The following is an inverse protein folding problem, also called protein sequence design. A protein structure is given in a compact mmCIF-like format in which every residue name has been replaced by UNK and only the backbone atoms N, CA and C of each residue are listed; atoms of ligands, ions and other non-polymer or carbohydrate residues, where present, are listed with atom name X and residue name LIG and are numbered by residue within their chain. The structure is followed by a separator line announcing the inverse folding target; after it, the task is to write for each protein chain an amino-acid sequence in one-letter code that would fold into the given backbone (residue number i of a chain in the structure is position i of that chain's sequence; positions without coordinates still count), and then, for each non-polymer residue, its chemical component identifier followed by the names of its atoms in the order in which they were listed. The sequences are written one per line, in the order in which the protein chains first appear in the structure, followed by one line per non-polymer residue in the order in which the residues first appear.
data_IF_984938265474
#
_entry.id   IF_984938265474
#
_cell.length_a   1.000
_cell.length_b   1.000
_cell.length_c   1.000
_cell.angle_alpha   90.00
_cell.angle_beta   90.00
_cell.angle_gamma   90.00
#
_symmetry.space_group_name_H-M   'P 1'
#
loop_
_entity.id
_entity.type
_entity.pdbx_description
1 polymer ?
#
# COMPACT_ATOMS: atom_id res chain seq x y z
N UNK A 1 -84.75 -17.71 2.98
CA UNK A 1 -85.05 -16.01 3.73
C UNK A 1 -84.64 -16.08 4.92
N UNK A 2 -83.83 -15.96 5.72
CA UNK A 2 -82.12 -15.22 5.68
C UNK A 2 -81.25 -15.87 6.45
N UNK A 3 -80.04 -15.87 6.10
CA UNK A 3 -79.15 -16.53 7.11
C UNK A 3 -78.21 -15.38 8.02
N UNK A 4 -78.57 -15.23 9.14
CA UNK A 4 -76.97 -14.56 9.82
C UNK A 4 -75.51 -14.64 9.32
N UNK A 5 -75.25 -13.03 8.33
CA UNK A 5 -73.96 -12.69 8.43
C UNK A 5 -73.27 -12.26 9.71
N UNK A 6 -72.59 -13.37 9.62
CA UNK A 6 -71.21 -13.55 10.77
C UNK A 6 -70.33 -12.73 10.25
N UNK A 7 -70.13 -11.44 10.68
CA UNK A 7 -68.44 -10.62 9.84
C UNK A 7 -67.12 -11.23 10.34
N UNK A 8 -65.96 -11.64 10.05
CA UNK A 8 -65.34 -12.36 10.07
C UNK A 8 -63.88 -11.00 10.96
N UNK A 9 -63.67 -11.16 12.08
CA UNK A 9 -62.57 -10.66 12.85
C UNK A 9 -61.42 -10.18 12.37
N UNK A 10 -61.25 -8.73 12.21
CA UNK A 10 -59.88 -8.79 10.96
C UNK A 10 -58.33 -9.38 12.20
N UNK A 11 -57.81 -9.20 11.42
CA UNK A 11 -56.23 -9.87 12.47
C UNK A 11 -55.40 -8.27 12.48
N UNK A 12 -54.62 -8.56 13.56
CA UNK A 12 -53.83 -6.81 14.10
C UNK A 12 -52.93 -7.47 13.30
N UNK A 13 -52.53 -6.21 11.72
CA UNK A 13 -51.51 -5.84 11.31
C UNK A 13 -50.23 -5.86 12.08
N UNK A 14 -48.87 -6.81 11.65
CA UNK A 14 -47.68 -6.38 12.46
C UNK A 14 -47.35 -5.37 12.05
N UNK A 15 -47.00 -4.99 13.21
CA UNK A 15 -45.61 -3.92 13.16
C UNK A 15 -44.44 -4.40 12.14
N UNK A 16 -44.72 -3.66 10.92
CA UNK A 16 -43.36 -3.34 9.89
C UNK A 16 -42.14 -2.97 10.43
N UNK A 17 -41.20 -3.87 10.65
CA UNK A 17 -40.18 -3.50 11.33
C UNK A 17 -39.49 -2.63 10.19
N UNK A 18 -38.79 -1.31 10.86
CA UNK A 18 -38.35 -0.22 9.78
C UNK A 18 -37.31 -1.50 9.27
N UNK A 19 -36.48 -0.87 7.58
CA UNK A 19 -35.23 -1.47 7.16
C UNK A 19 -34.11 -1.17 7.82
N UNK A 20 -33.63 -2.11 9.12
CA UNK A 20 -32.30 -1.73 9.40
C UNK A 20 -31.44 -1.17 8.32
N UNK A 21 -31.68 0.38 8.01
CA UNK A 21 -30.34 1.12 7.51
C UNK A 21 -28.83 0.57 7.97
N UNK A 22 -27.99 -0.11 7.26
CA UNK A 22 -27.04 -0.35 7.31
C UNK A 22 -26.39 0.78 7.28
N UNK A 23 -25.12 0.91 7.97
CA UNK A 23 -24.24 1.77 8.22
C UNK A 23 -23.84 2.58 7.09
N UNK A 24 -23.45 3.56 6.26
CA UNK A 24 -23.29 3.83 4.78
C UNK A 24 -21.57 3.33 4.82
N UNK A 25 -20.99 2.76 3.70
CA UNK A 25 -20.33 2.67 3.36
C UNK A 25 -18.75 3.37 3.38
N UNK A 26 -17.68 3.08 3.88
CA UNK A 26 -17.00 3.91 4.44
C UNK A 26 -16.28 4.62 3.23
N UNK A 27 -15.86 5.88 3.37
CA UNK A 27 -15.29 6.47 2.10
C UNK A 27 -14.04 5.69 1.55
N UNK A 28 -13.24 5.55 0.43
CA UNK A 28 -12.25 5.50 0.41
C UNK A 28 -10.83 5.62 1.11
N UNK A 29 -11.20 7.03 1.66
CA UNK A 29 -10.23 7.55 2.30
C UNK A 29 -10.11 7.30 3.87
N UNK A 30 -11.43 6.86 4.23
CA UNK A 30 -11.69 5.52 5.61
C UNK A 30 -11.28 4.39 5.27
N UNK A 31 -11.56 3.82 4.31
CA UNK A 31 -10.51 2.41 4.04
C UNK A 31 -9.00 2.26 3.79
N UNK A 32 -8.13 3.23 2.87
CA UNK A 32 -6.96 3.34 3.02
C UNK A 32 -6.60 3.47 3.75
N UNK A 33 -6.97 4.64 4.96
CA UNK A 33 -6.48 4.55 6.34
C UNK A 33 -6.64 3.23 7.43
N UNK A 34 -7.95 2.94 7.21
CA UNK A 34 -8.05 1.75 8.36
C UNK A 34 -7.04 0.32 7.54
N UNK A 35 -6.71 0.15 6.35
CA UNK A 35 -5.76 -0.96 5.91
C UNK A 35 -4.26 -0.51 6.28
N UNK A 36 -3.52 0.80 6.44
CA UNK A 36 -2.81 1.23 6.58
C UNK A 36 -2.74 1.12 8.25
N UNK A 37 -3.52 1.16 8.54
CA UNK A 37 -3.18 1.12 10.40
C UNK A 37 -3.20 -0.64 10.82
N UNK A 38 -3.80 -1.72 9.86
CA UNK A 38 -4.00 -2.71 10.12
C UNK A 38 -2.35 -3.53 9.75
N UNK A 39 -1.45 -2.88 8.69
CA UNK A 39 -0.74 -3.01 7.77
C UNK A 39 0.43 -2.55 8.59
N UNK A 40 0.59 -1.48 9.78
CA UNK A 40 1.43 -0.94 10.51
C UNK A 40 1.37 -2.18 12.16
N UNK A 41 0.24 -2.18 12.41
CA UNK A 41 -0.15 -3.58 13.83
C UNK A 41 0.72 -5.01 13.13
N UNK A 42 0.13 -5.58 11.89
CA UNK A 42 0.60 -6.35 11.49
C UNK A 42 2.06 -6.83 11.37
N UNK A 43 3.19 -5.40 10.89
CA UNK A 43 4.38 -5.39 10.97
C UNK A 43 5.13 -5.12 12.49
N UNK A 44 4.83 -4.68 12.78
CA UNK A 44 4.59 -4.77 14.53
C UNK A 44 4.71 -6.05 15.01
N UNK A 45 3.83 -6.95 15.02
CA UNK A 45 3.69 -8.37 15.49
C UNK A 45 4.82 -9.31 14.99
N UNK A 46 4.75 -9.08 13.32
CA UNK A 46 5.37 -10.11 12.83
C UNK A 46 7.13 -9.40 13.12
N UNK A 47 7.78 -8.15 13.60
CA UNK A 47 9.06 -7.85 13.96
C UNK A 47 9.10 -8.46 15.40
N UNK A 48 7.98 -8.51 16.28
CA UNK A 48 8.25 -8.60 17.73
C UNK A 48 8.60 -10.73 17.40
N UNK A 49 7.14 -11.14 17.10
CA UNK A 49 6.98 -12.68 17.34
C UNK A 49 7.33 -13.55 15.78
N UNK A 50 7.81 -12.90 15.14
CA UNK A 50 7.44 -13.44 13.97
C UNK A 50 6.43 -13.47 12.59
N UNK A 51 6.67 -14.47 11.47
CA UNK A 51 5.07 -13.96 11.02
C UNK A 51 4.20 -15.40 11.85
N UNK A 52 4.79 -16.46 11.67
CA UNK A 52 4.37 -17.96 11.80
C UNK A 52 4.09 -17.93 13.43
N UNK A 53 5.01 -16.88 14.21
CA UNK A 53 4.60 -16.86 15.72
C UNK A 53 2.44 -15.73 15.43
N UNK A 54 2.60 -15.27 14.78
CA UNK A 54 1.33 -13.99 14.84
C UNK A 54 0.18 -14.64 14.01
N UNK A 55 -0.96 -14.36 15.05
CA UNK A 55 -1.99 -14.84 14.17
C UNK A 55 -3.10 -13.51 13.87
N UNK A 56 -3.57 -13.82 12.62
CA UNK A 56 -4.76 -12.85 12.26
C UNK A 56 -5.54 -12.11 13.54
N UNK A 57 -5.93 -13.03 14.49
CA UNK A 57 -6.57 -12.72 15.88
C UNK A 57 -5.94 -11.47 16.47
N UNK A 58 -4.51 -11.79 16.19
CA UNK A 58 -4.19 -10.81 17.62
C UNK A 58 -3.95 -9.75 16.68
N UNK A 59 -3.44 -9.81 15.16
CA UNK A 59 -3.27 -8.56 14.18
C UNK A 59 -4.93 -7.77 14.20
N UNK A 60 -6.01 -8.64 14.31
CA UNK A 60 -7.79 -7.84 14.51
C UNK A 60 -7.51 -6.90 15.96
N UNK A 61 -7.13 -7.99 17.18
CA UNK A 61 -7.58 -7.03 18.36
C UNK A 61 -6.55 -5.99 17.97
N UNK A 62 -5.11 -5.89 18.02
CA UNK A 62 -5.09 -4.76 18.12
C UNK A 62 -5.30 -3.42 17.36
N UNK A 63 -6.05 -3.60 16.21
CA UNK A 63 -6.55 -2.39 15.71
C UNK A 63 -8.08 -2.10 15.90
N UNK A 64 -8.67 -2.97 16.92
CA UNK A 64 -9.97 -3.08 17.22
C UNK A 64 -11.20 -3.46 16.63
N UNK A 65 -10.85 -4.63 15.95
CA UNK A 65 -11.75 -5.29 14.63
C UNK A 65 -11.82 -6.70 14.68
N UNK A 66 -12.69 -6.91 14.40
CA UNK A 66 -13.42 -8.47 14.04
C UNK A 66 -12.34 -9.13 13.41
N UNK A 67 -11.53 -10.47 13.23
CA UNK A 67 -11.17 -10.93 12.16
C UNK A 67 -11.78 -11.36 10.95
N UNK A 68 -13.36 -11.39 10.95
CA UNK A 68 -13.95 -11.16 9.88
C UNK A 68 -13.68 -10.02 8.94
N UNK A 69 -13.65 -9.07 9.51
CA UNK A 69 -12.90 -7.57 9.15
C UNK A 69 -12.06 -7.33 8.49
N UNK A 70 -11.04 -8.29 9.75
CA UNK A 70 -9.49 -8.11 8.78
C UNK A 70 -9.62 -8.75 7.33
N UNK A 71 -10.43 -10.18 7.49
CA UNK A 71 -10.31 -11.02 5.89
C UNK A 71 -11.09 -10.90 4.70
N UNK A 72 -12.15 -8.98 5.63
CA UNK A 72 -12.37 -8.36 4.45
C UNK A 72 -11.53 -7.79 3.61
N UNK A 73 -10.35 -7.15 4.50
CA UNK A 73 -9.49 -6.13 3.42
C UNK A 73 -8.58 -7.31 3.00
N UNK A 74 -7.75 -8.29 3.36
CA UNK A 74 -6.98 -8.91 3.04
C UNK A 74 -7.45 -10.45 3.30
N UNK A 75 -6.47 -11.25 1.87
CA UNK A 75 -6.78 -12.24 2.00
C UNK A 75 -6.10 -13.83 2.80
N UNK A 76 -4.89 -12.81 3.34
CA UNK A 76 -3.69 -13.61 4.11
C UNK A 76 -3.53 -12.42 5.31
N UNK A 77 -2.81 -13.27 6.83
CA UNK A 77 -1.72 -12.09 7.54
C UNK A 77 -0.61 -11.26 6.43
N UNK A 78 -0.44 -12.27 6.08
CA UNK A 78 0.83 -12.02 5.27
C UNK A 78 0.58 -10.31 3.97
N UNK A 79 -0.65 -10.71 3.16
CA UNK A 79 -1.09 -9.75 2.60
C UNK A 79 -1.51 -8.66 3.57
N UNK A 80 -1.57 -8.20 4.62
CA UNK A 80 -2.16 -7.12 5.59
C UNK A 80 -0.47 -6.38 5.69
N UNK A 81 0.62 -6.31 5.00
CA UNK A 81 1.34 -5.59 4.53
C UNK A 81 1.65 -4.80 3.73
N UNK A 82 0.67 -5.21 2.73
CA UNK A 82 0.27 -4.27 0.98
C UNK A 82 0.35 -3.28 0.75
N UNK A 83 -0.15 -2.43 2.02
CA UNK A 83 -0.46 -0.96 1.86
C UNK A 83 0.71 -0.12 2.30
N UNK A 84 1.96 -0.68 3.00
CA UNK A 84 3.14 -0.61 3.30
C UNK A 84 4.47 -1.04 1.96
N UNK A 85 3.96 -1.67 1.15
CA UNK A 85 4.40 -2.13 0.52
C UNK A 85 4.55 -1.46 -1.45
N UNK A 86 3.00 -0.65 -1.32
CA UNK A 86 2.46 -0.46 -1.98
C UNK A 86 3.15 1.76 -2.19
N UNK A 87 3.18 1.92 -0.70
CA UNK A 87 3.52 2.91 -0.53
C UNK A 87 4.16 4.08 -1.42
N UNK A 88 5.34 3.60 -1.71
CA UNK A 88 6.39 4.34 -2.12
C UNK A 88 6.21 4.37 -3.30
N UNK A 89 5.07 3.17 -4.30
CA UNK A 89 4.71 3.61 -5.89
C UNK A 89 3.73 4.31 -5.87
N UNK A 90 3.05 4.10 -5.04
CA UNK A 90 1.82 4.99 -5.23
C UNK A 90 2.10 6.61 -5.19
N UNK A 91 3.03 7.16 -4.02
CA UNK A 91 3.84 8.25 -3.95
C UNK A 91 4.48 8.48 -5.28
N UNK A 92 5.00 7.66 -5.91
CA UNK A 92 6.31 7.93 -7.23
C UNK A 92 5.55 8.91 -7.96
N UNK A 93 4.40 7.57 -8.05
CA UNK A 93 3.01 7.86 -9.34
C UNK A 93 2.50 9.11 -9.50
N UNK A 94 1.88 9.76 -8.14
CA UNK A 94 1.47 10.95 -8.14
C UNK A 94 2.08 11.82 -7.72
N UNK A 95 3.37 11.77 -7.45
CA UNK A 95 4.68 12.87 -7.73
C UNK A 95 4.82 13.41 -9.24
N UNK A 96 4.74 12.01 -10.42
CA UNK A 96 5.65 12.20 -11.43
C UNK A 96 4.16 13.29 -11.74
N UNK A 97 2.87 12.72 -11.47
CA UNK A 97 1.55 13.35 -12.19
C UNK A 97 1.06 15.00 -12.03
N UNK A 98 2.02 15.10 -10.83
CA UNK A 98 1.90 16.89 -10.11
C UNK A 98 3.16 17.51 -10.82
N UNK A 99 4.30 16.27 -11.35
CA UNK A 99 5.41 17.40 -11.71
C UNK A 99 5.05 18.25 -13.14
N UNK A 100 5.50 19.22 -13.27
CA UNK A 100 5.53 20.26 -14.14
C UNK A 100 6.01 19.23 -15.80
N UNK A 101 5.54 19.28 -16.76
CA UNK A 101 6.29 18.87 -17.60
C UNK A 101 6.94 19.31 -18.57
N UNK A 102 7.28 21.05 -18.09
CA UNK A 102 8.41 21.51 -18.98
C UNK A 102 9.46 21.30 -17.85
N UNK A 103 9.32 20.66 -16.50
CA UNK A 103 10.59 20.90 -15.97
C UNK A 103 11.41 19.33 -15.97
N UNK A 104 12.55 19.26 -16.06
CA UNK A 104 13.56 18.11 -16.29
C UNK A 104 13.14 16.96 -14.91
N UNK A 105 12.96 15.83 -15.28
CA UNK A 105 13.08 14.85 -14.31
C UNK A 105 14.36 15.24 -13.20
N UNK A 106 15.25 15.46 -13.65
CA UNK A 106 16.73 15.09 -13.15
C UNK A 106 16.48 16.07 -11.63
N UNK A 107 15.72 17.39 -12.25
CA UNK A 107 15.62 18.43 -11.08
C UNK A 107 14.62 17.82 -10.02
N UNK A 108 14.17 16.90 -9.92
CA UNK A 108 13.41 16.61 -9.35
C UNK A 108 14.24 15.72 -8.35
N UNK A 109 15.45 15.05 -8.32
CA UNK A 109 16.21 14.86 -7.50
C UNK A 109 16.77 15.54 -6.57
N UNK A 110 16.84 17.13 -6.36
CA UNK A 110 17.07 17.93 -5.46
C UNK A 110 16.00 18.15 -4.81
N UNK A 111 14.86 17.87 -4.92
CA UNK A 111 13.22 18.41 -4.76
C UNK A 111 13.01 17.38 -3.42
N UNK A 112 11.90 17.21 -2.38
CA UNK A 112 11.93 15.99 -1.69
C UNK A 112 10.91 15.15 -2.19
N UNK A 113 11.36 14.78 -3.42
CA UNK A 113 10.49 13.79 -3.90
C UNK A 113 10.40 12.55 -3.26
N UNK A 114 11.52 11.74 -2.54
CA UNK A 114 11.32 10.64 -2.11
C UNK A 114 11.49 10.30 -0.76
N UNK A 115 11.28 11.22 0.40
CA UNK A 115 11.11 10.73 1.57
C UNK A 115 10.05 11.93 2.20
N UNK A 116 9.97 13.56 1.74
CA UNK A 116 9.28 14.50 2.47
C UNK A 116 8.06 14.24 3.13
N UNK A 117 6.87 13.88 2.67
CA UNK A 117 5.91 13.91 3.33
C UNK A 117 6.03 12.36 4.48
N UNK A 118 6.66 11.51 4.61
CA UNK A 118 6.56 9.98 4.83
C UNK A 118 6.97 10.82 6.84
N UNK A 119 6.51 10.15 7.46
CA UNK A 119 6.37 10.21 8.72
C UNK A 119 7.22 9.43 9.21
N UNK A 120 8.11 9.77 10.35
CA UNK A 120 9.33 8.85 10.58
C UNK A 120 9.20 7.68 11.29
N UNK A 121 7.41 7.49 12.02
CA UNK A 121 6.87 5.93 11.87
C UNK A 121 6.74 5.33 11.19
N UNK A 122 5.88 5.45 10.13
CA UNK A 122 5.57 4.55 9.17
C UNK A 122 7.08 4.65 8.31
N UNK A 123 8.09 5.38 8.39
CA UNK A 123 9.22 4.88 7.62
C UNK A 123 9.77 4.16 8.31
N UNK A 124 10.03 4.13 9.40
CA UNK A 124 10.29 3.03 10.54
C UNK A 124 10.02 1.60 10.18
N UNK A 125 8.63 1.65 10.42
CA UNK A 125 7.90 0.32 9.55
C UNK A 125 7.89 -0.10 8.68
N UNK A 126 7.72 0.60 7.51
CA UNK A 126 8.48 0.00 6.19
C UNK A 126 10.07 -0.73 6.09
N UNK A 127 10.88 -0.07 7.08
CA UNK A 127 12.06 -0.44 6.75
C UNK A 127 12.05 -1.79 7.57
N UNK A 128 11.47 -1.53 8.86
CA UNK A 128 11.17 -3.29 9.61
C UNK A 128 10.89 -4.46 8.66
N UNK A 129 9.68 -4.03 8.21
CA UNK A 129 8.85 -4.84 6.72
C UNK A 129 9.69 -5.09 6.02
N UNK A 130 10.93 -4.30 5.16
CA UNK A 130 12.03 -4.81 4.59
C UNK A 130 13.01 -5.41 5.18
N UNK A 131 13.27 -5.62 6.40
CA UNK A 131 13.95 -6.76 6.82
C UNK A 131 12.98 -7.90 7.03
N UNK A 132 12.49 -7.85 7.47
CA UNK A 132 11.18 -9.35 7.40
C UNK A 132 11.47 -9.85 6.11
N UNK A 133 11.79 -9.33 4.79
CA UNK A 133 11.55 -9.66 3.59
C UNK A 133 12.49 -10.48 3.50
N UNK A 134 13.67 -10.74 4.14
CA UNK A 134 15.38 -11.30 3.97
C UNK A 134 14.94 -12.54 4.52
N UNK A 135 14.16 -13.01 5.53
CA UNK A 135 13.83 -14.15 6.72
C UNK A 135 12.51 -14.89 6.24
N UNK A 136 11.35 -14.06 5.86
CA UNK A 136 9.70 -14.51 5.82
C UNK A 136 9.89 -14.45 4.53
N UNK A 137 9.54 -15.83 4.10
CA UNK A 137 9.18 -16.03 2.54
C UNK A 137 7.80 -15.65 1.87
N UNK A 138 6.79 -15.62 3.02
CA UNK A 138 5.71 -15.33 2.79
C UNK A 138 5.60 -13.26 2.72
N UNK A 139 6.25 -13.16 3.49
CA UNK A 139 6.43 -11.94 2.98
C UNK A 139 7.32 -10.93 1.73
N UNK A 140 8.38 -11.73 1.55
CA UNK A 140 9.12 -11.78 0.64
C UNK A 140 8.27 -12.27 -0.92
N UNK A 141 7.09 -13.25 -1.28
CA UNK A 141 6.05 -13.28 -2.25
C UNK A 141 5.26 -12.05 -2.41
N UNK A 142 4.76 -11.47 -1.01
CA UNK A 142 4.18 -10.20 -1.22
C UNK A 142 4.43 -9.02 -1.92
N UNK A 143 5.93 -9.05 -1.25
CA UNK A 143 7.19 -8.05 -1.72
C UNK A 143 7.02 -8.10 -3.38
N UNK A 144 7.60 -9.05 -3.87
CA UNK A 144 7.45 -9.53 -5.53
C UNK A 144 6.46 -8.74 -5.98
N UNK A 145 4.81 -9.34 -5.88
CA UNK A 145 3.95 -9.38 -6.17
C UNK A 145 3.41 -7.87 -6.58
N UNK A 146 3.96 -6.81 -5.21
CA UNK A 146 3.55 -5.77 -4.99
C UNK A 146 4.65 -4.82 -5.75
N UNK A 147 5.59 -5.40 -5.75
CA UNK A 147 6.88 -4.35 -6.81
C UNK A 147 6.33 -4.63 -8.35
N UNK A 148 6.11 -5.65 -8.56
CA UNK A 148 5.44 -5.59 -10.22
C UNK A 148 4.25 -5.07 -10.21
N UNK A 149 3.15 -4.65 -9.35
CA UNK A 149 1.58 -4.45 -9.49
C UNK A 149 1.87 -2.95 -9.32
N UNK A 150 3.23 -2.42 -8.99
CA UNK A 150 3.67 -1.03 -8.78
C UNK A 150 3.88 -0.40 -9.97
N UNK A 151 4.40 -1.23 -10.94
CA UNK A 151 5.00 -0.68 -12.25
C UNK A 151 4.14 0.04 -13.27
N UNK A 152 2.79 -0.48 -13.44
CA UNK A 152 1.65 0.64 -14.35
C UNK A 152 1.74 1.62 -13.94
N UNK A 153 1.05 1.95 -12.78
CA UNK A 153 0.94 3.41 -12.33
C UNK A 153 2.24 4.40 -12.39
N UNK A 154 3.26 3.85 -12.52
CA UNK A 154 4.61 4.70 -12.77
C UNK A 154 4.86 4.93 -14.30
N UNK A 155 4.29 3.80 -14.48
CA UNK A 155 4.64 4.13 -16.85
C UNK A 155 3.79 4.53 -17.13
N UNK A 156 2.89 4.98 -16.37
CA UNK A 156 1.48 5.52 -17.30
C UNK A 156 1.91 6.90 -16.99
N UNK A 157 2.05 7.65 -15.73
CA UNK A 157 2.75 9.24 -15.70
C UNK A 157 3.99 9.10 -16.47
N UNK A 158 5.00 8.11 -16.87
CA UNK A 158 6.24 8.64 -17.82
C UNK A 158 5.46 8.59 -18.96
N UNK A 159 4.40 7.87 -19.86
CA UNK A 159 4.13 7.89 -21.25
C UNK A 159 3.18 9.19 -20.99
N UNK A 160 2.55 9.51 -19.75
CA UNK A 160 1.82 11.12 -20.07
C UNK A 160 2.38 12.17 -20.03
N UNK A 161 3.75 12.28 -19.43
CA UNK A 161 5.29 12.92 -19.31
C UNK A 161 5.47 13.39 -21.05
N UNK A 162 5.74 12.24 -21.31
CA UNK A 162 6.50 12.40 -22.96
C UNK A 162 5.26 12.02 -24.05
N UNK A 163 3.89 12.49 -23.69
CA UNK A 163 3.28 12.55 -24.88
C UNK A 163 2.92 11.32 -25.24
N UNK A 164 3.15 9.86 -25.10
CA UNK A 164 3.02 8.92 -25.79
C UNK A 164 1.41 7.64 -24.84
N UNK A 165 1.42 7.08 -25.79
CA UNK A 165 0.36 6.64 -25.66
C UNK A 165 0.67 5.66 -24.06
N UNK A 166 -0.32 5.00 -22.92
CA UNK A 166 -0.37 3.85 -22.40
C UNK A 166 -0.01 3.22 -22.84
N UNK A 167 0.80 2.34 -21.78
CA UNK A 167 1.64 1.09 -22.56
C UNK A 167 2.77 1.05 -23.63
N UNK A 168 3.23 2.37 -23.65
CA UNK A 168 4.72 2.47 -24.24
C UNK A 168 5.57 1.95 -23.21
N UNK A 169 6.43 0.63 -24.40
CA UNK A 169 7.40 -0.25 -23.69
C UNK A 169 9.03 0.92 -23.18
N UNK A 170 9.18 2.21 -23.95
CA UNK A 170 10.22 2.83 -23.72
C UNK A 170 9.95 3.61 -21.80
N UNK A 171 8.64 4.07 -21.53
CA UNK A 171 7.60 4.55 -20.38
C UNK A 171 7.65 3.01 -19.46
N UNK A 172 7.45 1.93 -19.90
CA UNK A 172 7.56 0.83 -18.88
C UNK A 172 8.89 0.45 -18.32
N UNK A 173 9.90 -0.16 -19.44
CA UNK A 173 11.22 -0.08 -19.26
C UNK A 173 11.98 1.30 -18.00
N UNK A 174 11.43 2.24 -18.31
CA UNK A 174 11.85 3.30 -17.84
C UNK A 174 11.44 3.43 -16.36
N UNK A 175 10.43 3.33 -16.52
CA UNK A 175 9.44 2.67 -14.86
C UNK A 175 10.06 1.85 -13.75
N UNK A 176 10.42 0.65 -14.59
CA UNK A 176 10.98 -0.80 -14.35
C UNK A 176 12.53 -0.41 -13.51
N UNK A 177 12.89 0.50 -14.36
CA UNK A 177 14.30 1.07 -13.90
C UNK A 177 14.48 1.70 -12.62
N UNK A 178 13.67 2.66 -12.62
CA UNK A 178 13.92 4.00 -11.88
C UNK A 178 13.03 2.81 -10.43
N UNK A 179 11.81 2.20 -10.08
CA UNK A 179 11.27 1.18 -8.96
C UNK A 179 12.27 0.12 -8.91
N UNK A 180 13.08 -0.74 -9.64
CA UNK A 180 13.96 -1.12 -9.02
C UNK A 180 15.36 -0.58 -8.53
N UNK A 181 15.87 0.50 -9.35
CA UNK A 181 16.74 0.99 -8.30
C UNK A 181 16.77 1.94 -6.93
N UNK A 182 15.50 1.98 -6.68
CA UNK A 182 14.35 2.60 -5.57
C UNK A 182 14.59 1.66 -4.51
N UNK A 183 13.68 0.73 -4.89
CA UNK A 183 14.12 -0.85 -4.37
C UNK A 183 15.21 -1.32 -3.93
N UNK A 184 16.47 -1.34 -4.67
CA UNK A 184 17.26 -1.71 -4.15
C UNK A 184 18.19 -0.65 -3.36
N UNK A 185 17.97 0.63 -3.37
CA UNK A 185 18.40 1.61 -2.25
C UNK A 185 17.53 1.31 -0.63
N UNK A 186 16.41 1.15 -0.70
CA UNK A 186 15.61 0.89 0.15
C UNK A 186 15.86 -0.44 1.13
N UNK A 187 16.54 -1.40 0.07
CA UNK A 187 16.21 -2.52 0.94
C UNK A 187 17.74 -2.82 1.59
N UNK A 188 19.15 -2.60 0.67
CA UNK A 188 20.28 -1.93 0.60
C UNK A 188 20.43 -1.83 2.57
N UNK A 189 19.82 -0.63 2.42
CA UNK A 189 19.62 0.77 3.34
C UNK A 189 19.22 -0.18 4.28
N UNK A 190 18.06 -0.52 4.66
CA UNK A 190 16.88 -1.83 5.63
C UNK A 190 18.19 -2.98 6.25
N UNK A 191 18.54 -3.44 5.04
CA UNK A 191 19.83 -4.94 5.60
C UNK A 191 20.96 -4.49 6.27
N UNK A 192 21.33 -2.93 6.08
CA UNK A 192 22.76 -3.10 7.01
C UNK A 192 22.39 -3.30 8.10
N UNK A 193 23.76 -3.77 8.97
CA UNK A 193 24.29 -4.27 10.23
C UNK A 193 24.26 -2.79 11.47
N UNK A 194 23.82 -3.17 12.46
CA UNK A 194 23.66 -2.17 13.47
C UNK A 194 25.04 -1.56 13.42
N UNK A 195 25.07 -0.34 13.50
CA UNK A 195 26.62 0.54 13.74
C UNK A 195 27.11 0.63 12.25
N UNK A 196 26.73 0.00 11.37
CA UNK A 196 27.40 -0.05 10.06
C UNK A 196 27.18 1.69 9.21
N UNK A 197 28.53 2.36 9.54
CA UNK A 197 28.12 3.80 9.02
C UNK A 197 27.78 3.61 7.42
N UNK A 198 27.57 4.53 7.13
CA UNK A 198 26.72 4.58 5.54
C UNK A 198 26.01 6.07 5.25
N UNK A 199 25.46 6.36 3.86
CA UNK A 199 24.83 7.14 3.34
C UNK A 199 23.56 7.47 3.90
N UNK A 200 22.48 8.28 4.75
CA UNK A 200 21.18 8.51 4.57
C UNK A 200 20.46 8.05 3.40
N UNK A 201 19.13 7.54 3.97
CA UNK A 201 17.98 6.52 2.93
C UNK A 201 17.93 7.66 1.60
N UNK A 202 17.64 8.82 2.20
CA UNK A 202 17.45 10.13 1.20
C UNK A 202 18.37 10.21 0.39
N UNK A 203 19.86 10.16 0.62
CA UNK A 203 21.18 10.23 0.06
C UNK A 203 21.31 8.81 -1.30
N UNK A 204 20.97 7.75 -0.61
CA UNK A 204 20.59 6.25 -1.08
C UNK A 204 19.50 6.30 -2.62
N UNK A 205 18.84 6.81 -1.87
CA UNK A 205 17.24 6.87 -2.85
C UNK A 205 17.43 7.99 -4.10
N UNK A 206 18.26 9.14 -3.80
CA UNK A 206 18.66 10.23 -4.95
C UNK A 206 19.73 9.69 -5.92
N UNK A 207 20.63 9.21 -5.01
CA UNK A 207 22.03 8.41 -5.92
C UNK A 207 21.56 6.80 -6.67
N UNK A 208 20.17 6.20 -6.77
CA UNK A 208 19.88 5.61 -7.55
C UNK A 208 19.32 5.97 -8.68
N UNK A 209 18.61 7.29 -8.32
CA UNK A 209 17.81 7.94 -9.17
C UNK A 209 18.61 8.10 -10.21
N UNK A 210 20.26 8.68 -9.86
CA UNK A 210 21.04 9.72 -10.54
C UNK A 210 21.61 8.15 -11.45
N UNK A 211 21.66 6.92 -11.04
CA UNK A 211 22.27 6.71 -11.40
C UNK A 211 21.50 5.56 -13.10
N UNK A 212 20.25 6.17 -12.37
CA UNK A 212 18.87 5.83 -13.80
C UNK A 212 18.83 6.43 -14.91
N UNK A 213 19.19 7.47 -14.16
CA UNK A 213 19.08 8.71 -15.09
C UNK A 213 20.13 9.22 -15.93
N UNK A 214 21.22 8.71 -15.36
CA UNK A 214 22.56 8.13 -16.71
C UNK A 214 22.65 7.78 -17.01
N UNK A 215 22.21 6.58 -17.30
CA UNK A 215 21.85 4.93 -18.04
C UNK A 215 22.95 3.94 -17.75
N UNK A 216 23.12 2.87 -18.20
CA UNK A 216 23.93 2.16 -18.31
C UNK A 216 25.56 3.04 -18.52
N UNK A 217 26.60 2.47 -18.22
CA UNK A 217 27.99 3.15 -18.31
C UNK A 217 28.76 2.59 -19.53
N UNK A 218 28.11 1.39 -20.55
CA UNK A 218 28.81 1.26 -21.92
C UNK A 218 28.04 1.50 -22.38
#
# INVERSE_FOLDING_TARGET
MDAAQLQPRRKPEGLGGEPRVGRPPLSELRKAAARLEIAKAAVELFTAQGVEGTSAAEIAETVGISTRTLWRYFPSKEDCVTPLLAFGAERLSRRLGEWPVDRPLIEALDDDLWLGDTDPVTLRVVLDLMRLTRTEPGLQSVWMRENFAALPPVADAFAARAGKPAADMEARVQAGMLVSALHLALREYAWREPGEDGPELDEMLREAARIVIRGLPF
#
